data_IF_631789088123
#
_entry.id   IF_631789088123
#
_cell.length_a   1.000
_cell.length_b   1.000
_cell.length_c   1.000
_cell.angle_alpha   90.00
_cell.angle_beta   90.00
_cell.angle_gamma   90.00
#
_symmetry.space_group_name_H-M   'P 1'
#
loop_
_entity.id
_entity.type
_entity.pdbx_description
1 polymer ?
#
# COMPACT_ATOMS: atom_id res chain seq x y z
N UNK A 1 7.19 -14.04 -4.33
CA UNK A 1 7.99 -14.69 -3.44
C UNK A 1 9.77 -14.39 -3.66
N UNK A 2 10.09 -13.70 -3.20
CA UNK A 2 11.32 -13.24 -3.79
C UNK A 2 12.54 -14.80 -3.63
N UNK A 3 13.11 -14.52 -5.14
CA UNK A 3 13.69 -15.87 -5.43
C UNK A 3 15.72 -15.32 -5.34
N UNK A 4 16.51 -16.72 -5.24
CA UNK A 4 17.70 -16.43 -5.26
C UNK A 4 18.25 -17.41 -6.05
N UNK A 5 18.48 -17.14 -7.21
CA UNK A 5 19.19 -17.94 -8.07
C UNK A 5 20.48 -18.83 -8.05
N UNK A 6 21.38 -18.23 -7.27
CA UNK A 6 22.76 -18.79 -6.63
C UNK A 6 22.67 -19.71 -5.25
N UNK A 7 21.15 -19.77 -4.12
CA UNK A 7 20.71 -20.72 -3.39
C UNK A 7 19.52 -21.50 -3.97
N UNK A 8 19.02 -21.41 -4.66
CA UNK A 8 18.43 -22.60 -5.35
C UNK A 8 17.22 -22.29 -4.25
N UNK A 9 16.88 -21.42 -3.66
CA UNK A 9 15.71 -20.95 -2.59
C UNK A 9 15.04 -19.72 -2.71
N UNK A 10 13.73 -19.53 -2.46
CA UNK A 10 12.57 -18.83 -1.71
C UNK A 10 13.48 -17.86 -0.37
N UNK A 11 12.86 -16.80 -0.38
CA UNK A 11 13.28 -16.15 0.53
C UNK A 11 12.28 -15.25 1.44
N UNK A 12 11.93 -14.96 2.27
CA UNK A 12 10.81 -13.96 2.71
C UNK A 12 11.49 -12.55 2.80
N UNK A 13 10.37 -11.99 1.72
CA UNK A 13 10.84 -10.06 2.44
C UNK A 13 11.46 -9.46 3.16
N UNK A 14 11.09 -9.59 4.38
CA UNK A 14 11.39 -9.42 5.55
C UNK A 14 12.69 -9.97 6.13
N UNK A 15 13.46 -10.95 5.46
CA UNK A 15 14.57 -11.52 6.06
C UNK A 15 15.66 -10.81 5.11
N UNK A 16 15.19 -10.12 4.06
CA UNK A 16 16.48 -9.83 3.26
C UNK A 16 17.22 -8.43 3.66
N UNK A 17 18.30 -8.31 3.53
CA UNK A 17 19.69 -7.23 4.27
C UNK A 17 18.61 -5.94 3.43
N UNK A 18 18.69 -4.71 3.82
CA UNK A 18 18.36 -3.27 3.46
C UNK A 18 18.49 -3.23 1.84
N UNK A 19 19.61 -3.62 1.23
CA UNK A 19 20.09 -3.39 0.40
C UNK A 19 19.26 -4.38 -1.10
N UNK A 20 18.47 -5.37 0.03
CA UNK A 20 17.89 -6.11 -1.21
C UNK A 20 18.96 -7.66 -1.62
N UNK A 21 19.77 -7.93 -0.53
CA UNK A 21 20.78 -9.18 -0.77
C UNK A 21 20.24 -10.01 0.18
N UNK A 22 20.46 -11.65 -0.58
CA UNK A 22 20.17 -12.37 0.54
C UNK A 22 21.58 -12.01 2.06
N UNK A 23 20.90 -13.24 2.78
CA UNK A 23 22.09 -13.27 3.61
C UNK A 23 23.67 -13.47 3.27
N UNK A 24 23.70 -14.68 2.13
CA UNK A 24 24.89 -15.07 1.75
C UNK A 24 25.72 -13.67 0.71
N UNK A 25 24.89 -12.86 0.31
CA UNK A 25 25.23 -11.62 -0.38
C UNK A 25 25.34 -11.47 -1.58
N UNK A 26 24.45 -12.07 -1.84
CA UNK A 26 23.48 -12.75 -3.52
C UNK A 26 22.52 -11.70 -3.75
N UNK A 27 22.24 -11.36 -4.89
CA UNK A 27 21.40 -10.54 -5.03
C UNK A 27 19.64 -11.51 -5.29
N UNK A 28 18.81 -11.11 -4.76
CA UNK A 28 17.83 -11.45 -4.82
C UNK A 28 16.65 -11.08 -6.20
N UNK A 29 16.22 -11.73 -6.72
CA UNK A 29 14.88 -11.23 -7.75
C UNK A 29 13.68 -10.49 -6.89
N UNK A 30 13.23 -9.47 -6.99
CA UNK A 30 12.13 -9.48 -6.40
C UNK A 30 12.11 -8.31 -5.02
N UNK A 31 13.44 -8.42 -4.63
CA UNK A 31 13.60 -7.68 -3.46
C UNK A 31 13.38 -6.60 -2.45
N UNK A 32 12.70 -5.59 -4.00
CA UNK A 32 12.13 -4.30 -3.66
C UNK A 32 10.86 -4.96 -3.58
N UNK A 33 10.70 -4.87 -1.97
CA UNK A 33 9.23 -4.90 -1.08
C UNK A 33 8.41 -4.07 -2.42
N UNK A 34 7.52 -4.45 -2.45
CA UNK A 34 6.74 -3.52 -3.42
C UNK A 34 6.56 -2.78 -2.80
N UNK A 35 6.63 -1.13 -3.51
CA UNK A 35 6.52 0.33 -3.52
C UNK A 35 4.67 -0.12 -3.17
N UNK A 36 4.18 -0.11 -1.92
CA UNK A 36 2.78 -0.72 -2.14
C UNK A 36 2.35 0.24 -2.65
N UNK A 37 2.17 0.99 -3.34
CA UNK A 37 1.30 2.46 -4.42
C UNK A 37 -0.48 2.35 -3.57
N UNK A 38 -0.57 3.41 -3.06
CA UNK A 38 -1.80 3.42 -2.31
C UNK A 38 -3.02 3.07 -4.07
N UNK A 39 -3.54 2.47 -4.30
CA UNK A 39 -4.67 2.22 -5.80
C UNK A 39 -5.37 3.73 -5.55
N UNK A 40 -5.44 4.07 -6.70
CA UNK A 40 -6.21 5.24 -7.63
C UNK A 40 -7.63 5.10 -7.03
N UNK A 41 -7.83 4.02 -6.93
CA UNK A 41 -9.62 3.90 -6.69
C UNK A 41 -9.97 4.31 -5.01
N UNK A 42 -8.63 4.26 -4.07
CA UNK A 42 -9.04 4.72 -3.06
C UNK A 42 -9.33 5.78 -2.43
N UNK A 43 -8.58 6.87 -3.56
CA UNK A 43 -9.03 8.18 -3.37
C UNK A 43 -10.80 8.58 -4.05
N UNK A 44 -10.56 7.76 -4.92
CA UNK A 44 -12.34 8.24 -5.49
C UNK A 44 -12.99 7.61 -4.50
N UNK A 45 -12.82 6.51 -3.44
CA UNK A 45 -13.64 6.46 -2.47
C UNK A 45 -13.61 7.55 -1.33
N UNK A 46 -12.45 8.11 -1.05
CA UNK A 46 -12.57 8.89 -0.08
C UNK A 46 -13.19 10.53 -0.85
N UNK A 47 -12.92 10.63 -1.79
CA UNK A 47 -13.72 11.95 -2.40
C UNK A 47 -15.36 11.41 -2.64
N UNK A 48 -15.54 10.42 -2.89
CA UNK A 48 -17.24 10.02 -3.09
C UNK A 48 -17.89 10.29 -1.03
N UNK A 49 -17.15 9.66 -0.34
CA UNK A 49 -17.47 10.03 1.34
C UNK A 49 -17.56 11.37 1.64
N UNK A 50 -16.52 12.07 1.04
CA UNK A 50 -16.35 13.73 1.32
C UNK A 50 -17.71 14.36 0.79
N UNK A 51 -17.86 14.25 -0.28
CA UNK A 51 -19.27 14.97 -0.96
C UNK A 51 -20.21 14.19 0.26
N UNK A 52 -20.55 12.64 0.32
CA UNK A 52 -21.50 12.70 1.02
C UNK A 52 -21.74 13.16 2.65
N UNK A 53 -21.00 12.87 3.03
CA UNK A 53 -20.71 13.32 4.59
C UNK A 53 -20.65 15.26 4.04
N UNK A 54 -20.10 15.95 3.41
CA UNK A 54 -20.45 16.77 3.47
C UNK A 54 -22.07 17.53 3.17
N UNK A 55 -22.79 17.29 2.17
CA UNK A 55 -23.88 17.11 1.96
C UNK A 55 -24.82 16.45 2.97
N UNK A 56 -24.30 15.83 4.21
CA UNK A 56 -25.43 15.40 5.37
C UNK A 56 -24.96 16.50 6.39
N UNK A 57 -24.02 17.13 6.35
CA UNK A 57 -23.68 17.95 7.24
C UNK A 57 -24.57 19.17 6.88
N UNK A 58 -24.38 20.07 5.80
CA UNK A 58 -25.43 20.90 4.91
C UNK A 58 -27.03 20.40 5.46
N UNK A 59 -27.07 19.36 5.10
CA UNK A 59 -28.81 18.98 4.95
C UNK A 59 -28.99 18.57 6.84
N UNK A 60 -28.03 18.78 7.60
CA UNK A 60 -28.54 18.56 8.71
C UNK A 60 -28.28 19.92 9.51
N UNK A 61 -27.55 21.16 8.91
CA UNK A 61 -28.15 22.44 9.07
C UNK A 61 -28.81 22.78 8.93
N UNK A 62 -29.42 22.97 7.86
CA UNK A 62 -30.58 23.56 7.45
C UNK A 62 -31.79 22.68 8.07
N UNK A 63 -32.04 21.47 8.47
CA UNK A 63 -32.91 20.81 9.46
C UNK A 63 -32.77 21.78 11.07
N UNK A 64 -31.33 21.93 11.41
CA UNK A 64 -31.48 22.79 12.54
C UNK A 64 -31.42 24.09 13.02
N UNK A 65 -31.28 24.71 11.00
CA UNK A 65 -31.39 26.44 11.09
C UNK A 65 -32.82 26.89 11.00
N UNK A 66 -33.69 25.90 10.52
CA UNK A 66 -35.35 26.00 10.16
C UNK A 66 -36.37 25.40 11.15
#
# INVERSE_FOLDING_TARGET
>A
MPWCEPCGRFYNPNTLRSDGTCANNHPVADAKGASTKVPWHFWMLLIALGIYLGWRVIQGVVWLAG
#
